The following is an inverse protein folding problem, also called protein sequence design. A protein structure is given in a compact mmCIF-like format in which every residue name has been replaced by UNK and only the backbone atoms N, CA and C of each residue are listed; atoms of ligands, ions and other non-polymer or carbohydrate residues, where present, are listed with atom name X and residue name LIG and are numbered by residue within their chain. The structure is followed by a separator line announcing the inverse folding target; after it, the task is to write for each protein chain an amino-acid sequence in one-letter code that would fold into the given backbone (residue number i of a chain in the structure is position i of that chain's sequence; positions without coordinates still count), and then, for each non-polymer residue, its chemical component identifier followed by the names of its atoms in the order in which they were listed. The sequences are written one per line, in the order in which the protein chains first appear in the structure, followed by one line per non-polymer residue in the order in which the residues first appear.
data_IF_748851190099
#
_entry.id   IF_748851190099
#
_cell.length_a   1.000
_cell.length_b   1.000
_cell.length_c   1.000
_cell.angle_alpha   90.00
_cell.angle_beta   90.00
_cell.angle_gamma   90.00
#
_symmetry.space_group_name_H-M   'P 1'
#
loop_
_entity.id
_entity.type
_entity.pdbx_description
1 polymer ?
#
# COMPACT_ATOMS: atom_id res chain seq x y z
N UNK A 1 3.72 -30.47 -21.69
CA UNK A 1 2.57 -30.64 -20.92
C UNK A 1 3.19 -29.86 -19.15
N UNK A 2 2.15 -29.15 -19.37
CA UNK A 2 2.52 -28.41 -18.15
C UNK A 2 2.40 -28.95 -17.14
N UNK A 3 3.31 -29.48 -15.91
CA UNK A 3 3.60 -29.64 -14.57
C UNK A 3 3.10 -29.22 -13.33
N UNK A 4 2.04 -29.73 -12.39
CA UNK A 4 1.62 -29.12 -11.45
C UNK A 4 3.25 -28.40 -10.38
N UNK A 5 4.17 -28.93 -10.54
CA UNK A 5 5.30 -29.23 -9.69
C UNK A 5 5.88 -27.51 -9.65
N UNK A 6 5.34 -26.51 -10.70
CA UNK A 6 5.96 -25.60 -10.89
C UNK A 6 5.12 -24.25 -9.99
N UNK A 7 3.77 -24.71 -9.94
CA UNK A 7 3.11 -23.99 -8.61
C UNK A 7 3.50 -24.01 -7.48
N UNK A 8 3.96 -25.32 -6.61
CA UNK A 8 4.52 -25.23 -5.30
C UNK A 8 5.20 -24.91 -4.32
N UNK A 9 4.95 -24.45 -3.51
CA UNK A 9 5.22 -22.72 -2.78
C UNK A 9 7.19 -22.80 -2.89
N UNK A 10 7.42 -24.37 -2.77
CA UNK A 10 8.67 -24.76 -2.78
C UNK A 10 9.37 -24.10 -3.78
N UNK A 11 8.76 -24.33 -5.17
CA UNK A 11 9.32 -23.76 -6.20
C UNK A 11 9.24 -22.96 -7.15
N UNK A 12 7.89 -21.90 -6.54
CA UNK A 12 7.87 -20.56 -7.15
C UNK A 12 8.93 -19.62 -6.34
N UNK A 13 9.14 -19.13 -7.00
CA UNK A 13 9.98 -17.51 -6.71
C UNK A 13 9.71 -16.42 -5.48
N UNK A 14 10.12 -16.48 -4.64
CA UNK A 14 9.37 -15.58 -3.88
C UNK A 14 9.73 -14.39 -4.64
N UNK A 15 8.84 -13.42 -3.76
CA UNK A 15 8.93 -11.80 -3.91
C UNK A 15 10.02 -11.45 -2.76
N UNK A 16 10.97 -10.56 -3.15
CA UNK A 16 11.88 -10.17 -2.25
C UNK A 16 11.45 -8.91 -1.78
N UNK A 17 11.84 -8.26 -0.88
CA UNK A 17 12.05 -6.86 -0.77
C UNK A 17 12.41 -6.09 -1.18
N UNK A 18 11.31 -4.49 -1.65
CA UNK A 18 12.18 -3.76 -2.26
C UNK A 18 12.41 -2.80 -1.31
N UNK A 19 14.02 -2.42 -1.96
CA UNK A 19 14.05 -0.99 -1.52
C UNK A 19 13.62 0.17 -2.10
N UNK A 20 13.62 1.63 -1.32
CA UNK A 20 13.37 2.79 -1.45
C UNK A 20 13.63 3.84 -1.06
N UNK A 21 14.27 4.43 -0.97
CA UNK A 21 14.32 6.22 -0.83
C UNK A 21 13.31 6.76 -0.72
N UNK A 22 12.02 7.07 0.68
CA UNK A 22 11.05 7.97 0.66
C UNK A 22 11.32 9.09 0.80
N UNK A 23 12.68 9.85 1.07
CA UNK A 23 12.65 11.03 1.76
C UNK A 23 14.05 11.15 1.67
N UNK A 24 14.83 12.05 1.09
CA UNK A 24 16.30 12.37 1.43
C UNK A 24 16.09 13.49 2.85
N UNK A 25 15.65 13.55 3.45
CA UNK A 25 15.86 14.34 4.58
C UNK A 25 15.81 13.23 6.28
N UNK A 26 15.46 12.32 5.82
CA UNK A 26 15.76 10.93 6.41
C UNK A 26 17.72 10.19 6.33
N UNK A 27 18.57 10.55 6.99
CA UNK A 27 19.75 10.31 6.94
C UNK A 27 20.51 9.57 7.57
N UNK A 28 21.30 8.62 7.31
CA UNK A 28 22.01 7.90 8.14
C UNK A 28 23.31 8.25 9.01
N UNK A 29 23.89 7.63 9.89
CA UNK A 29 25.33 7.78 10.30
C UNK A 29 26.13 8.92 9.63
N UNK A 30 26.45 7.91 7.76
CA UNK A 30 27.38 8.43 6.84
C UNK A 30 26.42 10.24 5.95
N UNK A 31 25.29 10.15 6.69
CA UNK A 31 24.65 11.37 5.98
C UNK A 31 23.67 11.09 4.18
N UNK A 32 23.95 9.87 4.38
CA UNK A 32 22.96 9.08 2.81
C UNK A 32 21.42 9.00 3.49
N UNK A 33 20.40 9.83 2.05
CA UNK A 33 19.13 8.78 2.50
C UNK A 33 19.04 7.80 2.52
N UNK A 34 18.02 7.16 3.80
CA UNK A 34 17.47 5.88 4.58
C UNK A 34 16.88 5.38 3.48
N UNK A 35 17.16 3.71 3.48
CA UNK A 35 16.29 3.13 2.44
C UNK A 35 15.43 2.73 3.43
N UNK A 36 13.96 2.69 2.95
CA UNK A 36 12.98 1.82 3.57
C UNK A 36 12.67 0.75 2.69
N UNK A 37 12.23 -0.10 3.59
CA UNK A 37 11.71 -1.61 3.03
C UNK A 37 10.40 -1.95 2.67
N UNK A 38 10.35 -2.43 1.70
CA UNK A 38 8.85 -2.41 1.40
C UNK A 38 8.54 -4.33 1.08
N UNK A 39 7.10 -4.72 1.17
CA UNK A 39 7.00 -5.96 1.15
C UNK A 39 5.83 -5.89 0.06
N UNK A 40 5.79 -7.08 -0.91
CA UNK A 40 4.39 -7.21 -1.81
C UNK A 40 3.46 -8.03 -1.25
N UNK A 41 2.06 -7.36 -1.10
CA UNK A 41 0.96 -8.00 0.10
C UNK A 41 0.94 -9.11 -0.77
N UNK A 42 0.18 -10.65 0.14
CA UNK A 42 -0.48 -11.64 -0.67
C UNK A 42 -2.44 -10.96 -0.90
N UNK A 43 -2.46 -11.63 -2.10
CA UNK A 43 -4.14 -11.24 -2.22
C UNK A 43 -4.89 -11.38 -0.81
N UNK A 44 -4.61 -12.32 0.35
CA UNK A 44 -5.60 -12.17 1.36
C UNK A 44 -5.48 -10.78 1.80
N UNK A 45 -4.14 -10.31 2.03
CA UNK A 45 -4.11 -9.04 3.28
C UNK A 45 -4.91 -8.38 2.50
N UNK A 46 -4.35 -7.66 0.97
CA UNK A 46 -4.91 -6.53 0.17
C UNK A 46 -6.50 -6.58 0.37
N UNK A 47 -7.34 -8.05 -0.04
CA UNK A 47 -8.62 -7.83 0.23
C UNK A 47 -8.86 -7.42 1.92
N UNK A 48 -8.62 -7.86 2.84
CA UNK A 48 -8.57 -7.42 4.27
C UNK A 48 -8.84 -6.05 4.45
N UNK A 49 -7.74 -5.37 3.74
CA UNK A 49 -7.48 -4.11 3.80
C UNK A 49 -8.89 -3.14 3.36
N UNK A 50 -9.42 -3.74 2.21
CA UNK A 50 -10.33 -3.49 1.16
C UNK A 50 -11.55 -3.10 1.99
N UNK A 51 -12.07 -4.62 2.54
CA UNK A 51 -13.17 -5.19 3.55
C UNK A 51 -13.17 -4.23 4.73
N UNK A 52 -11.43 -3.96 5.28
CA UNK A 52 -11.39 -2.87 6.09
C UNK A 52 -12.01 -1.63 6.32
N UNK A 53 -11.97 -1.16 5.18
CA UNK A 53 -12.19 0.03 4.66
C UNK A 53 -13.58 0.38 3.82
N UNK A 54 -14.13 -0.73 3.40
CA UNK A 54 -15.16 -0.42 3.13
C UNK A 54 -16.68 -0.55 4.76
N UNK A 55 -17.45 0.83 3.92
CA UNK A 55 -18.41 1.02 4.96
C UNK A 55 -19.42 1.34 4.73
N UNK A 56 -20.77 0.53 5.13
CA UNK A 56 -22.14 1.04 4.68
C UNK A 56 -22.48 2.29 4.83
N UNK A 57 -22.83 2.80 3.62
CA UNK A 57 -23.41 4.19 3.90
C UNK A 57 -25.15 3.75 3.27
N UNK A 58 -25.71 5.12 4.04
CA UNK A 58 -27.49 5.39 3.37
C UNK A 58 -27.09 5.74 2.01
N UNK A 59 -28.28 4.81 1.07
CA UNK A 59 -28.49 5.80 -0.30
C UNK A 59 -29.56 6.74 0.08
N UNK A 60 -28.73 7.97 -0.96
CA UNK A 60 -29.74 8.62 -1.16
C UNK A 60 -30.30 9.16 -2.62
N UNK A 61 -31.79 9.23 -2.17
CA UNK A 61 -32.43 9.10 -3.14
C UNK A 61 -32.23 10.59 -3.94
N UNK A 62 -32.43 10.70 -5.36
CA UNK A 62 -32.23 12.13 -6.39
C UNK A 62 -33.30 13.30 -5.80
N UNK A 63 -34.15 12.98 -5.13
CA UNK A 63 -34.65 13.87 -3.93
C UNK A 63 -34.09 14.57 -2.73
N UNK A 64 -32.88 14.08 -2.70
CA UNK A 64 -31.66 14.10 -1.64
C UNK A 64 -32.32 13.97 -0.18
N UNK A 65 -33.21 12.54 0.21
CA UNK A 65 -33.46 12.19 1.17
C UNK A 65 -33.32 10.70 1.02
N UNK A 66 -32.97 9.86 2.05
CA UNK A 66 -32.70 8.84 2.46
C UNK A 66 -33.82 7.62 1.93
N UNK A 67 -33.15 7.03 1.18
CA UNK A 67 -34.17 5.62 0.42
C UNK A 67 -34.65 4.48 1.93
N UNK A 68 -33.63 4.24 2.62
CA UNK A 68 -33.89 3.24 3.61
C UNK A 68 -32.76 2.14 3.03
N UNK A 69 -32.25 2.09 1.63
CA UNK A 69 -31.39 1.14 1.35
C UNK A 69 -30.12 1.66 1.93
N UNK A 70 -29.31 0.75 1.65
CA UNK A 70 -27.50 0.82 2.00
C UNK A 70 -26.98 0.37 1.13
N UNK A 71 -25.95 0.58 1.15
CA UNK A 71 -24.60 0.52 -0.36
C UNK A 71 -23.53 0.27 0.33
N UNK A 72 -22.10 -0.57 -0.18
CA UNK A 72 -21.21 -0.74 -0.11
C UNK A 72 -20.07 0.59 -0.58
N UNK A 73 -19.29 1.24 0.70
CA UNK A 73 -18.78 2.31 0.01
C UNK A 73 -17.30 1.80 0.04
N UNK A 74 -16.16 2.17 -0.55
CA UNK A 74 -14.88 1.69 0.34
C UNK A 74 -13.83 3.38 -0.08
N UNK A 75 -13.72 3.15 1.47
CA UNK A 75 -12.64 4.65 1.84
C UNK A 75 -11.92 4.70 1.29
N UNK A 76 -11.20 4.78 -0.31
CA UNK A 76 -10.05 4.85 -0.91
C UNK A 76 -9.49 5.62 -0.15
N UNK A 77 -9.10 6.92 0.30
CA UNK A 77 -8.21 7.51 0.81
C UNK A 77 -7.43 6.75 2.60
N UNK A 78 -8.38 5.95 3.13
CA UNK A 78 -7.89 4.77 3.86
C UNK A 78 -7.59 3.68 3.39
N UNK A 79 -8.17 2.88 2.84
CA UNK A 79 -7.47 2.14 2.16
C UNK A 79 -6.01 2.33 1.01
N UNK A 80 -5.49 3.33 0.63
CA UNK A 80 -4.23 3.85 0.33
C UNK A 80 -3.60 3.85 1.46
N UNK A 81 -4.01 4.67 2.48
CA UNK A 81 -3.24 4.78 3.83
C UNK A 81 -2.72 3.30 4.27
N UNK A 82 -3.58 2.07 4.37
CA UNK A 82 -3.76 1.20 4.90
C UNK A 82 -2.33 0.31 4.38
N UNK A 83 -2.90 0.44 3.06
CA UNK A 83 -2.08 -0.20 1.78
C UNK A 83 -0.62 0.27 2.25
N UNK A 84 -0.15 1.27 2.16
CA UNK A 84 1.23 2.21 2.53
C UNK A 84 1.83 1.58 3.44
N UNK A 85 0.96 1.71 4.73
CA UNK A 85 1.27 1.21 5.70
C UNK A 85 1.79 -0.64 6.20
N UNK A 86 0.92 -1.58 5.23
CA UNK A 86 0.64 -2.79 5.46
C UNK A 86 2.06 -3.56 4.36
N UNK A 87 2.48 -2.50 3.72
CA UNK A 87 3.45 -2.68 2.52
C UNK A 87 4.79 -2.07 3.31
N UNK A 88 5.10 -1.24 4.01
CA UNK A 88 5.84 -0.63 4.93
C UNK A 88 6.70 -1.63 6.08
N UNK A 89 8.04 -2.52 5.80
CA UNK A 89 8.53 -3.59 6.73
C UNK A 89 9.35 -2.49 7.68
N UNK A 90 10.29 -1.89 6.93
CA UNK A 90 10.95 -0.23 7.46
C UNK A 90 11.21 0.63 6.98
N UNK A 91 11.03 1.91 7.74
CA UNK A 91 10.86 1.57 9.58
C UNK A 91 9.82 0.92 10.22
N UNK A 92 9.81 0.66 11.00
CA UNK A 92 8.69 -0.02 11.51
C UNK A 92 7.60 0.88 12.10
N UNK A 93 6.34 1.08 11.31
CA UNK A 93 5.59 2.34 11.49
C UNK A 93 4.89 1.74 13.11
N UNK A 94 5.00 0.49 13.62
CA UNK A 94 4.03 0.06 14.98
C UNK A 94 5.25 0.74 16.03
N UNK A 95 6.90 0.98 16.02
CA UNK A 95 7.46 1.58 17.11
C UNK A 95 7.12 2.41 17.58
N UNK A 96 7.16 2.51 19.03
CA UNK A 96 6.12 3.37 19.93
C UNK A 96 6.85 4.72 19.88
N UNK A 97 8.56 4.34 19.67
CA UNK A 97 9.18 5.46 19.97
C UNK A 97 9.26 6.76 19.05
N UNK A 98 9.05 6.22 17.48
CA UNK A 98 9.25 6.37 16.44
C UNK A 98 7.96 7.53 16.46
N UNK A 99 6.24 6.98 16.93
CA UNK A 99 5.41 7.55 17.14
C UNK A 99 5.16 8.79 18.02
N UNK A 100 5.84 8.56 19.06
CA UNK A 100 5.73 9.56 19.99
C UNK A 100 6.73 10.58 19.88
N UNK A 101 8.12 10.39 19.09
CA UNK A 101 8.73 11.34 18.35
C UNK A 101 7.90 12.29 17.94
N UNK A 102 7.11 11.73 16.79
CA UNK A 102 6.16 12.82 16.00
C UNK A 102 4.45 13.21 16.78
N UNK A 103 4.53 12.64 18.02
CA UNK A 103 3.22 13.15 18.76
C UNK A 103 1.97 12.73 18.11
N UNK A 104 1.89 11.38 17.72
CA UNK A 104 1.06 10.60 16.73
C UNK A 104 0.83 9.43 17.71
N UNK A 105 -0.91 8.88 17.04
CA UNK A 105 -1.28 7.40 17.69
C UNK A 105 -1.26 7.28 16.06
N UNK A 106 -1.15 5.94 16.13
CA UNK A 106 -0.99 5.25 14.50
C UNK A 106 -0.11 5.63 13.12
N UNK A 107 0.16 4.53 12.76
CA UNK A 107 0.95 3.68 11.75
C UNK A 107 0.53 4.90 10.20
N UNK A 108 -1.02 4.58 9.76
CA UNK A 108 -1.12 5.93 8.66
C UNK A 108 -1.24 7.65 9.20
N UNK A 109 -1.25 7.68 10.27
CA UNK A 109 -1.17 8.67 10.92
C UNK A 109 0.48 9.21 10.97
N UNK A 110 1.54 8.20 11.17
CA UNK A 110 2.75 8.57 11.48
C UNK A 110 3.07 8.52 10.10
N UNK A 111 3.10 7.82 8.90
CA UNK A 111 3.38 7.72 7.44
C UNK A 111 3.07 9.43 6.69
N UNK A 112 1.87 9.69 6.86
CA UNK A 112 1.59 11.15 6.87
C UNK A 112 2.49 12.43 7.27
N UNK A 113 2.67 12.19 8.57
CA UNK A 113 3.53 13.19 9.21
C UNK A 113 4.86 13.15 8.93
N UNK A 114 5.19 11.72 8.56
CA UNK A 114 7.19 11.53 8.56
C UNK A 114 6.72 12.01 7.15
N UNK A 115 5.87 11.86 6.09
CA UNK A 115 6.57 12.34 4.47
C UNK A 115 6.18 13.74 4.71
N UNK A 116 6.38 14.34 3.29
CA UNK A 116 5.36 15.69 2.89
C UNK A 116 4.70 15.43 2.20
N UNK A 117 4.02 15.65 1.73
CA UNK A 117 2.49 15.78 0.56
C UNK A 117 3.34 15.23 -0.84
N UNK A 118 4.06 15.74 -1.46
CA UNK A 118 4.80 15.19 -2.47
C UNK A 118 5.46 13.97 -2.50
N UNK A 119 6.49 13.83 -1.16
CA UNK A 119 6.87 12.34 -1.03
C UNK A 119 5.85 11.47 -0.46
N UNK A 120 4.94 11.56 -0.07
CA UNK A 120 3.58 10.99 0.50
C UNK A 120 2.96 10.26 -1.08
N UNK A 121 2.92 11.08 -1.77
CA UNK A 121 2.22 10.83 -3.48
C UNK A 121 3.51 10.11 -3.94
N UNK A 122 4.85 9.89 -4.51
CA UNK A 122 5.62 9.24 -4.91
C UNK A 122 6.02 8.18 -3.82
N UNK A 123 5.72 7.92 -2.24
CA UNK A 123 6.02 6.96 -1.68
C UNK A 123 4.33 5.75 -2.05
N UNK A 124 3.20 6.25 -2.15
CA UNK A 124 1.83 5.42 -2.69
C UNK A 124 2.28 4.60 -3.92
N UNK A 125 2.60 6.06 -5.29
CA UNK A 125 3.30 5.32 -6.92
C UNK A 125 4.11 4.00 -6.49
N UNK A 126 5.06 4.43 -5.43
CA UNK A 126 5.82 3.26 -5.20
C UNK A 126 5.33 2.05 -4.53
N UNK A 127 4.52 1.80 -3.90
CA UNK A 127 3.70 1.04 -2.79
C UNK A 127 3.01 0.34 -4.08
N UNK A 128 2.16 0.95 -5.22
CA UNK A 128 1.50 0.34 -5.83
C UNK A 128 2.07 -0.44 -7.32
N UNK A 129 3.45 -0.09 -7.77
CA UNK A 129 4.12 -0.59 -8.39
C UNK A 129 5.10 -2.14 -7.62
N UNK A 130 5.07 -1.77 -6.73
CA UNK A 130 5.73 -3.04 -5.63
C UNK A 130 4.78 -4.14 -6.05
N UNK A 131 3.49 -3.89 -5.58
CA UNK A 131 2.11 -4.62 -5.60
C UNK A 131 1.52 -5.04 -7.10
N UNK A 132 2.51 -4.32 -8.05
CA UNK A 132 2.23 -4.71 -9.06
C UNK A 132 0.40 -4.11 -9.81
N UNK A 133 0.06 -3.31 -9.06
CA UNK A 133 -1.15 -2.60 -9.35
C UNK A 133 -0.73 -1.48 -10.19
N UNK A 134 0.46 -1.50 -10.69
CA UNK A 134 0.65 -0.70 -12.04
C UNK A 134 0.33 -1.30 -13.35
N UNK A 135 -0.66 -0.67 -14.02
CA UNK A 135 -1.26 -0.97 -14.96
C UNK A 135 -0.09 -0.85 -16.33
N UNK A 136 0.63 -1.12 -16.49
CA UNK A 136 2.23 -0.65 -17.84
C UNK A 136 2.40 -2.28 -17.72
N UNK A 137 1.98 -3.51 -17.33
CA UNK A 137 2.35 -4.51 -17.80
C UNK A 137 1.42 -5.36 -18.57
N UNK A 138 0.07 -4.81 -18.45
CA UNK A 138 -1.11 -5.71 -19.81
C UNK A 138 -0.86 -4.50 -21.09
N UNK A 139 0.05 -3.55 -21.14
CA UNK A 139 0.50 -2.87 -21.90
C UNK A 139 2.00 -3.68 -23.12
N UNK A 140 2.81 -4.54 -21.95
CA UNK A 140 4.19 -5.01 -22.63
C UNK A 140 3.99 -6.08 -23.04
N UNK A 141 2.76 -7.23 -22.61
CA UNK A 141 2.05 -8.15 -23.08
C UNK A 141 1.42 -7.68 -24.70
N UNK A 142 1.40 -7.13 -24.62
CA UNK A 142 0.69 -6.66 -26.36
C UNK A 142 2.12 -6.18 -27.29
N UNK A 143 3.08 -5.51 -26.76
CA UNK A 143 4.61 -5.31 -27.99
C UNK A 143 4.71 -6.44 -27.70
N UNK A 144 5.02 -7.90 -26.97
CA UNK A 144 5.67 -8.79 -27.10
C UNK A 144 5.25 -9.90 -28.01
N UNK A 145 3.91 -9.56 -28.60
CA UNK A 145 3.45 -10.30 -29.78
C UNK A 145 2.67 -9.85 -30.82
N UNK A 146 3.42 -8.39 -30.91
CA UNK A 146 3.70 -7.72 -32.50
C UNK A 146 4.80 -7.85 -32.91
#
# INVERSE_FOLDING_TARGET
MSNLSAFLSQNAIKVDNVKYVASNRFLDKEGKPVEWELKVLSSEEDEALRRKCTKRVKVIGNNGKHTGQYTSEIDYNSYVAELCVASTVFPDLKDAELQNSYGVMGEAQLLKTMLTAGEYVNYTVKVNEVNGFDTSFEDKVEEAKN
#
